data_IF_493275868141
#
_entry.id   IF_493275868141
#
_cell.length_a   1.000
_cell.length_b   1.000
_cell.length_c   1.000
_cell.angle_alpha   90.00
_cell.angle_beta   90.00
_cell.angle_gamma   90.00
#
_symmetry.space_group_name_H-M   'P 1'
#
loop_
_entity.id
_entity.type
_entity.pdbx_description
1 polymer ?
#
# COMPACT_ATOMS: atom_id res chain seq x y z
N UNK A 1 16.37 8.12 -20.99
CA UNK A 1 16.72 9.38 -20.51
C UNK A 1 15.36 10.53 -21.31
N UNK A 2 15.55 11.56 -20.42
CA UNK A 2 15.23 12.92 -21.05
C UNK A 2 15.71 14.17 -21.25
N UNK A 3 16.14 14.90 -21.88
CA UNK A 3 16.43 16.47 -22.09
C UNK A 3 14.95 16.42 -21.72
N UNK A 4 15.75 18.13 -21.05
CA UNK A 4 13.80 19.20 -20.42
C UNK A 4 14.47 20.71 -21.05
N UNK A 5 13.93 21.46 -21.91
CA UNK A 5 14.38 22.53 -22.18
C UNK A 5 14.02 23.97 -21.22
N UNK A 6 14.57 25.00 -21.20
CA UNK A 6 13.93 26.40 -20.74
C UNK A 6 12.67 26.53 -20.57
N UNK A 7 11.96 26.34 -21.81
CA UNK A 7 10.69 26.80 -22.79
C UNK A 7 9.72 25.49 -22.07
N UNK A 8 10.32 24.31 -21.27
CA UNK A 8 9.66 23.24 -20.94
C UNK A 8 9.39 22.20 -22.55
N UNK A 9 9.53 22.18 -23.34
CA UNK A 9 10.20 21.02 -24.55
C UNK A 9 10.48 19.90 -24.16
N UNK A 10 10.16 18.84 -24.34
CA UNK A 10 10.92 17.41 -23.49
C UNK A 10 11.26 16.77 -24.48
N UNK A 11 12.23 16.43 -24.57
CA UNK A 11 13.15 15.30 -25.96
C UNK A 11 13.19 13.92 -25.25
N UNK A 12 12.66 13.29 -25.42
CA UNK A 12 12.90 11.67 -25.36
C UNK A 12 13.83 10.65 -26.01
N UNK A 13 14.58 10.24 -25.55
CA UNK A 13 15.91 9.11 -25.75
C UNK A 13 16.17 7.82 -25.23
N UNK A 14 16.35 7.26 -26.28
CA UNK A 14 16.27 5.73 -25.78
C UNK A 14 14.84 4.95 -25.46
N UNK A 15 14.31 4.13 -24.64
CA UNK A 15 13.22 3.83 -24.32
C UNK A 15 12.10 4.55 -23.41
N UNK A 16 12.59 6.04 -23.10
CA UNK A 16 11.76 7.08 -22.26
C UNK A 16 10.60 7.06 -23.11
N UNK A 17 9.48 6.74 -22.73
CA UNK A 17 8.46 7.79 -23.15
C UNK A 17 8.15 9.04 -23.38
N UNK A 18 7.14 9.69 -23.78
CA UNK A 18 6.52 11.21 -24.20
C UNK A 18 5.28 11.41 -23.56
N UNK A 19 5.19 11.88 -22.33
CA UNK A 19 4.02 12.12 -21.63
C UNK A 19 3.27 13.66 -21.65
N UNK A 20 4.26 14.33 -22.55
CA UNK A 20 3.74 15.67 -22.60
C UNK A 20 4.47 16.81 -22.36
N UNK A 21 4.54 17.80 -22.64
CA UNK A 21 5.27 19.00 -22.95
C UNK A 21 4.62 20.21 -22.49
N UNK A 22 5.62 21.48 -21.79
CA UNK A 22 4.93 23.05 -21.72
C UNK A 22 5.37 23.61 -22.96
N UNK A 23 6.48 23.23 -24.08
CA UNK A 23 7.09 23.86 -24.95
C UNK A 23 5.87 24.51 -25.90
N UNK A 24 4.52 24.29 -25.94
CA UNK A 24 3.48 25.09 -27.27
C UNK A 24 3.31 26.40 -26.05
N UNK A 25 3.33 26.52 -24.92
CA UNK A 25 2.20 27.52 -23.98
C UNK A 25 3.60 28.43 -23.17
N UNK A 26 3.23 29.84 -23.58
CA UNK A 26 4.37 30.99 -22.90
C UNK A 26 4.07 30.12 -21.67
N UNK A 27 5.08 30.05 -21.06
CA UNK A 27 5.60 30.16 -19.17
C UNK A 27 5.90 31.44 -18.36
N UNK A 28 5.08 31.34 -17.16
CA UNK A 28 5.71 32.78 -16.50
C UNK A 28 7.09 32.69 -16.39
N UNK A 29 7.85 31.45 -15.78
CA UNK A 29 9.43 31.00 -15.78
C UNK A 29 10.11 30.25 -16.68
N UNK A 30 10.91 29.84 -16.59
CA UNK A 30 11.63 28.83 -17.48
C UNK A 30 11.81 27.79 -16.67
N UNK A 31 11.43 26.40 -17.34
CA UNK A 31 11.65 25.28 -16.60
C UNK A 31 13.00 24.94 -15.91
N UNK A 32 13.28 24.46 -14.90
CA UNK A 32 14.72 24.46 -14.24
C UNK A 32 14.52 23.15 -13.87
N UNK A 33 13.95 21.75 -14.10
CA UNK A 33 14.10 20.63 -13.43
C UNK A 33 12.94 19.62 -14.12
N UNK A 34 13.36 18.44 -13.99
CA UNK A 34 12.34 17.35 -14.60
C UNK A 34 12.45 15.99 -13.66
N UNK A 35 11.17 15.27 -13.04
CA UNK A 35 11.37 14.51 -11.85
C UNK A 35 10.44 13.22 -12.63
N UNK A 36 10.73 12.24 -12.63
CA UNK A 36 10.23 10.82 -12.94
C UNK A 36 8.89 10.78 -11.77
N UNK A 37 7.71 10.38 -12.05
CA UNK A 37 7.32 9.55 -11.12
C UNK A 37 7.90 8.26 -10.84
N UNK A 38 7.06 7.43 -9.65
CA UNK A 38 8.33 6.46 -9.29
C UNK A 38 8.14 5.44 -10.24
N UNK A 39 6.92 5.03 -10.61
CA UNK A 39 6.48 3.81 -11.58
C UNK A 39 7.24 4.13 -12.89
N UNK A 40 7.55 5.15 -13.41
CA UNK A 40 7.80 5.56 -14.75
C UNK A 40 7.07 6.13 -15.77
N UNK A 41 5.69 6.27 -15.23
CA UNK A 41 4.71 6.15 -15.89
C UNK A 41 4.31 8.03 -16.24
N UNK A 42 5.17 9.01 -15.81
CA UNK A 42 4.78 10.25 -15.93
C UNK A 42 5.86 10.92 -15.22
N UNK A 43 6.03 12.48 -15.46
CA UNK A 43 6.94 13.21 -14.67
C UNK A 43 6.69 14.86 -14.00
N UNK A 44 6.93 15.27 -13.47
CA UNK A 44 6.92 16.61 -13.16
C UNK A 44 8.15 17.44 -13.35
N UNK A 45 7.52 18.53 -14.41
CA UNK A 45 8.78 19.66 -14.99
C UNK A 45 8.31 20.69 -13.61
N UNK A 46 9.17 21.26 -13.04
CA UNK A 46 9.42 22.90 -12.40
C UNK A 46 9.77 23.73 -13.07
N UNK A 47 9.12 24.89 -12.63
CA UNK A 47 9.71 26.39 -13.19
C UNK A 47 10.37 27.12 -12.16
N UNK A 48 11.37 27.85 -12.41
CA UNK A 48 11.89 28.36 -10.80
C UNK A 48 10.86 29.51 -10.29
N UNK A 49 9.52 29.84 -10.90
CA UNK A 49 9.05 30.71 -10.24
C UNK A 49 7.94 29.84 -9.13
N UNK A 50 8.51 28.21 -9.10
CA UNK A 50 7.73 27.03 -8.18
C UNK A 50 6.92 26.25 -8.56
N UNK A 51 6.47 26.86 -10.09
CA UNK A 51 5.52 25.94 -10.93
C UNK A 51 5.55 24.81 -11.27
N UNK A 52 4.58 23.37 -10.83
CA UNK A 52 4.64 22.34 -11.26
C UNK A 52 3.65 22.26 -12.48
N UNK A 53 3.96 21.26 -13.44
CA UNK A 53 3.22 20.81 -14.10
C UNK A 53 3.52 19.35 -14.17
N UNK A 54 2.59 18.57 -14.22
CA UNK A 54 2.83 17.49 -13.98
C UNK A 54 1.90 16.47 -15.83
N UNK A 55 2.91 15.55 -16.07
CA UNK A 55 2.53 14.85 -16.99
C UNK A 55 1.94 12.99 -16.85
N UNK A 56 1.66 12.77 -17.70
CA UNK A 56 1.30 10.99 -17.69
C UNK A 56 0.67 10.84 -16.47
N UNK A 57 0.62 9.82 -15.95
CA UNK A 57 0.51 9.69 -14.47
C UNK A 57 0.98 10.13 -13.06
N UNK A 58 1.77 10.71 -13.25
CA UNK A 58 2.34 12.00 -12.25
C UNK A 58 1.37 12.52 -11.48
N UNK A 59 1.22 12.09 -10.40
CA UNK A 59 -0.02 12.80 -9.39
C UNK A 59 0.36 14.50 -9.00
N UNK A 60 -0.20 15.36 -9.28
CA UNK A 60 -0.25 16.37 -9.20
C UNK A 60 -0.42 17.36 -7.78
N UNK A 61 0.57 17.32 -6.46
CA UNK A 61 0.50 17.68 -4.83
C UNK A 61 0.63 19.32 -4.91
N UNK A 62 0.00 20.44 -5.98
CA UNK A 62 0.55 21.81 -6.35
C UNK A 62 1.33 22.08 -6.55
N UNK A 63 1.61 23.33 -6.47
CA UNK A 63 2.57 24.29 -6.65
C UNK A 63 2.96 25.35 -5.67
N UNK A 64 4.57 25.94 -5.55
CA UNK A 64 4.80 26.90 -5.12
C UNK A 64 4.62 28.40 -5.77
N UNK A 65 4.28 28.71 -6.95
CA UNK A 65 4.01 29.52 -7.91
C UNK A 65 2.80 30.34 -7.14
N UNK A 66 2.68 31.39 -6.90
CA UNK A 66 1.68 32.35 -6.20
C UNK A 66 2.10 33.41 -6.37
N UNK A 67 0.54 34.57 -6.92
CA UNK A 67 1.05 35.77 -6.72
C UNK A 67 1.07 36.42 -5.61
N UNK A 68 0.19 36.05 -4.89
CA UNK A 68 0.54 36.84 -3.54
C UNK A 68 1.50 36.55 -2.22
N UNK A 69 2.01 35.16 -2.55
CA UNK A 69 3.06 34.66 -1.36
C UNK A 69 4.57 34.23 -2.67
N UNK A 70 5.73 34.60 -3.42
CA UNK A 70 6.05 34.32 -4.68
C UNK A 70 7.28 33.14 -3.64
N UNK A 71 7.98 32.37 -4.17
CA UNK A 71 9.12 32.35 -3.99
C UNK A 71 10.01 32.80 -3.61
N UNK A 72 10.90 32.97 -2.68
CA UNK A 72 11.94 33.80 -2.31
C UNK A 72 13.11 33.92 -2.88
N UNK A 73 13.30 32.77 -3.38
CA UNK A 73 14.32 32.76 -4.24
C UNK A 73 14.15 31.50 -5.70
N UNK A 74 14.69 31.20 -6.54
CA UNK A 74 14.40 30.61 -7.72
C UNK A 74 14.16 29.22 -7.61
N UNK A 75 13.71 28.05 -7.79
CA UNK A 75 13.57 26.63 -7.68
C UNK A 75 14.76 26.87 -8.53
N UNK A 76 15.76 25.66 -8.16
CA UNK A 76 16.82 25.48 -8.57
C UNK A 76 16.83 23.61 -9.07
N UNK A 77 15.60 23.57 -8.77
CA UNK A 77 15.44 21.84 -9.46
C UNK A 77 14.27 21.31 -8.56
N UNK A 78 14.15 19.85 -9.46
CA UNK A 78 13.15 19.02 -8.91
C UNK A 78 13.61 17.60 -8.87
N UNK A 79 13.32 16.69 -7.21
CA UNK A 79 13.58 15.40 -7.56
C UNK A 79 12.38 14.72 -6.97
N UNK A 80 12.27 13.48 -7.57
CA UNK A 80 11.52 12.46 -7.15
C UNK A 80 12.08 11.40 -6.49
N UNK A 81 11.98 11.00 -5.65
CA UNK A 81 12.07 10.02 -4.39
C UNK A 81 11.39 9.21 -4.71
N UNK A 82 11.87 7.89 -5.61
CA UNK A 82 11.03 6.54 -5.54
C UNK A 82 10.85 6.37 -3.90
N UNK A 83 10.17 6.11 -3.13
CA UNK A 83 9.56 5.73 -1.93
C UNK A 83 10.68 4.55 -1.94
N UNK A 84 11.85 4.49 -1.14
CA UNK A 84 12.81 3.45 -1.00
C UNK A 84 11.78 2.37 -0.43
N UNK A 85 12.07 1.32 -0.89
CA UNK A 85 11.87 0.14 -0.54
C UNK A 85 12.57 0.24 1.38
N UNK A 86 11.45 -0.55 2.13
CA UNK A 86 12.30 -0.10 3.35
C UNK A 86 13.25 -1.09 3.35
N UNK A 87 13.50 -2.57 2.55
CA UNK A 87 14.32 -2.96 2.27
C UNK A 87 15.30 -3.17 1.47
N UNK A 88 16.80 -3.27 1.26
CA UNK A 88 17.20 -3.59 0.03
C UNK A 88 16.74 -4.50 -0.76
N UNK A 89 16.56 -4.62 -2.43
CA UNK A 89 16.48 -5.76 -2.85
C UNK A 89 17.31 -7.16 -2.62
N UNK A 90 16.91 -8.27 -2.32
CA UNK A 90 17.29 -9.35 -2.24
C UNK A 90 17.79 -9.61 -0.55
N UNK A 91 17.19 -8.11 0.33
CA UNK A 91 17.25 -8.67 1.69
C UNK A 91 16.43 -9.69 1.88
N UNK A 92 17.02 -10.54 2.92
CA UNK A 92 15.85 -11.99 3.44
C UNK A 92 15.62 -11.43 4.86
N UNK A 93 14.28 -11.97 5.45
CA UNK A 93 13.93 -12.42 6.86
C UNK A 93 12.90 -12.82 6.94
N UNK A 94 11.95 -12.14 8.35
CA UNK A 94 10.65 -12.91 8.52
C UNK A 94 9.37 -11.94 8.86
N UNK A 95 8.45 -12.35 8.20
CA UNK A 95 7.19 -11.87 8.87
C UNK A 95 6.71 -12.79 10.35
N UNK A 96 6.23 -11.97 11.46
CA UNK A 96 5.86 -12.71 12.55
C UNK A 96 4.68 -12.35 12.89
N UNK A 97 4.10 -12.63 14.15
CA UNK A 97 2.55 -12.57 14.47
C UNK A 97 3.20 -12.83 16.00
N UNK A 98 1.98 -12.46 16.44
CA UNK A 98 1.82 -13.05 18.15
C UNK A 98 1.78 -14.59 18.62
N UNK A 99 1.49 -15.70 17.44
CA UNK A 99 2.17 -17.14 17.03
C UNK A 99 3.67 -17.28 17.53
N UNK A 100 4.30 -16.35 17.12
CA UNK A 100 5.56 -16.09 17.71
C UNK A 100 6.57 -15.76 18.72
N UNK A 101 5.09 -14.80 19.72
CA UNK A 101 5.32 -14.57 20.86
C UNK A 101 5.91 -15.69 22.13
N UNK A 102 7.01 -15.72 22.81
CA UNK A 102 8.23 -14.78 22.79
C UNK A 102 9.10 -15.40 22.11
N UNK A 103 9.28 -16.36 21.15
CA UNK A 103 10.68 -16.83 20.50
C UNK A 103 10.63 -16.13 18.79
N UNK A 104 11.19 -15.06 18.86
CA UNK A 104 11.83 -13.97 17.63
C UNK A 104 12.71 -15.07 16.87
N UNK A 105 12.77 -15.00 15.71
CA UNK A 105 13.92 -15.55 14.81
C UNK A 105 15.24 -14.57 14.71
N UNK A 106 16.23 -14.54 14.67
CA UNK A 106 17.22 -13.96 14.41
C UNK A 106 17.24 -12.64 14.07
N UNK A 107 17.45 -11.33 14.08
CA UNK A 107 17.62 -10.10 13.50
C UNK A 107 17.96 -10.34 12.10
N UNK A 108 16.73 -10.26 11.11
CA UNK A 108 17.37 -9.80 9.83
C UNK A 108 16.75 -8.70 9.45
N UNK A 109 17.25 -8.11 7.73
CA UNK A 109 16.77 -7.07 7.47
C UNK A 109 15.42 -6.93 7.06
N UNK A 110 14.69 -7.55 6.52
CA UNK A 110 13.34 -8.11 6.48
C UNK A 110 12.60 -8.11 7.82
N UNK A 111 11.52 -7.54 8.49
CA UNK A 111 10.95 -7.46 9.46
C UNK A 111 9.62 -6.95 8.93
N UNK A 112 8.62 -8.13 9.68
CA UNK A 112 7.43 -7.39 9.05
C UNK A 112 6.18 -8.26 10.08
N UNK A 113 5.41 -7.42 11.08
CA UNK A 113 4.86 -7.39 12.22
C UNK A 113 3.54 -7.42 12.30
N UNK A 114 3.00 -8.55 13.13
CA UNK A 114 1.21 -8.04 13.02
C UNK A 114 1.16 -6.75 14.22
N UNK A 115 0.48 -6.35 13.39
CA UNK A 115 -0.48 -5.37 14.49
C UNK A 115 -2.00 -5.48 15.24
N UNK A 116 -2.96 -6.37 14.57
CA UNK A 116 -4.23 -6.86 14.73
C UNK A 116 -4.32 -8.19 13.93
N UNK A 117 -4.99 -9.21 14.44
CA UNK A 117 -5.66 -10.03 13.52
C UNK A 117 -7.19 -10.08 13.87
N UNK A 118 -8.03 -10.82 13.42
CA UNK A 118 -9.33 -11.31 13.11
C UNK A 118 -10.02 -9.93 13.55
N UNK A 119 -10.78 -9.18 12.22
CA UNK A 119 -10.95 -7.96 12.77
C UNK A 119 -11.88 -7.32 13.99
N UNK A 120 -11.19 -5.75 14.64
CA UNK A 120 -11.35 -5.70 16.00
C UNK A 120 -11.43 -6.14 17.01
N UNK A 121 -11.22 -7.40 16.65
CA UNK A 121 -11.35 -8.55 17.79
C UNK A 121 -10.20 -8.99 18.85
N UNK A 122 -8.99 -9.03 18.03
CA UNK A 122 -7.49 -9.33 18.04
C UNK A 122 -6.51 -8.40 18.03
N UNK A 123 -5.84 -8.06 19.09
CA UNK A 123 -4.77 -7.28 19.27
C UNK A 123 -3.11 -7.75 19.39
N UNK A 124 -2.21 -7.75 19.22
CA UNK A 124 -0.95 -8.40 19.03
C UNK A 124 -0.56 -7.87 20.48
N UNK A 125 -0.59 -8.94 21.61
CA UNK A 125 -0.36 -8.56 22.67
C UNK A 125 1.44 -8.31 22.99
N UNK A 126 2.59 -8.72 22.18
CA UNK A 126 3.53 -8.64 21.97
C UNK A 126 4.12 -7.89 20.94
N UNK A 127 3.46 -6.61 20.61
CA UNK A 127 3.76 -5.94 19.24
C UNK A 127 5.06 -4.81 19.84
N UNK A 128 4.81 -4.53 21.02
CA UNK A 128 5.87 -3.89 21.95
C UNK A 128 7.68 -4.42 21.48
N UNK A 129 7.50 -5.61 21.60
CA UNK A 129 8.79 -6.64 21.60
C UNK A 129 9.08 -6.85 20.51
N UNK A 130 8.02 -7.30 20.03
CA UNK A 130 8.77 -7.73 18.02
C UNK A 130 8.78 -6.47 17.43
N UNK A 131 8.35 -5.16 17.77
CA UNK A 131 8.76 -4.07 17.31
C UNK A 131 10.46 -3.66 17.32
N UNK A 132 11.11 -3.95 19.16
CA UNK A 132 12.22 -3.86 19.27
C UNK A 132 13.01 -5.20 18.95
N UNK A 133 12.64 -5.93 18.33
CA UNK A 133 13.52 -6.67 17.87
C UNK A 133 13.93 -6.83 16.53
N UNK A 134 12.37 -6.44 15.73
CA UNK A 134 12.51 -5.99 14.05
C UNK A 134 13.70 -4.86 13.56
N UNK A 135 13.24 -3.58 14.56
CA UNK A 135 14.53 -2.57 14.99
C UNK A 135 14.04 -1.36 13.80
N UNK A 136 14.80 -0.62 13.19
CA UNK A 136 13.82 0.90 12.49
C UNK A 136 13.78 0.17 11.05
N UNK A 137 13.97 -0.40 10.43
CA UNK A 137 13.33 -1.15 8.85
C UNK A 137 12.01 -2.03 9.21
N UNK A 138 11.73 -2.09 10.54
CA UNK A 138 10.17 -2.61 10.64
C UNK A 138 9.49 -2.53 10.16
N UNK A 139 8.50 -3.12 8.99
CA UNK A 139 6.97 -2.53 8.59
C UNK A 139 6.00 -3.81 9.28
N UNK A 140 4.43 -3.19 9.56
CA UNK A 140 3.98 -3.67 9.70
C UNK A 140 2.67 -4.08 9.05
N UNK A 141 2.04 -5.38 9.65
CA UNK A 141 0.50 -5.89 8.99
C UNK A 141 -0.66 -5.88 9.74
N UNK A 142 -1.67 -5.52 9.13
CA UNK A 142 -2.93 -5.89 9.62
C UNK A 142 -3.71 -6.38 8.98
N UNK A 143 -4.77 -7.70 9.61
CA UNK A 143 -5.32 -8.40 8.79
C UNK A 143 -6.75 -7.67 8.91
N UNK A 144 -6.93 -8.10 7.37
CA UNK A 144 -8.62 -7.24 6.94
C UNK A 144 -9.41 -8.83 6.58
N UNK A 145 -10.59 -8.39 6.70
CA UNK A 145 -12.00 -8.71 6.22
C UNK A 145 -12.73 -8.27 5.70
N UNK A 146 -14.27 -8.54 5.25
CA UNK A 146 -15.32 -8.09 5.07
C UNK A 146 -16.31 -8.78 5.56
N UNK A 147 -17.55 -9.11 6.83
CA UNK A 147 -18.24 -9.74 6.85
C UNK A 147 -19.39 -9.58 5.88
N UNK A 148 -19.96 -10.41 4.75
CA UNK A 148 -20.73 -10.50 3.77
C UNK A 148 -22.41 -10.09 3.86
N UNK A 149 -22.70 -9.97 5.60
CA UNK A 149 -24.35 -10.10 5.71
C UNK A 149 -24.38 -8.50 6.18
N UNK A 150 -23.59 -7.75 6.42
CA UNK A 150 -23.79 -6.63 7.28
C UNK A 150 -23.56 -6.77 8.91
N UNK A 151 -22.80 -7.32 9.55
CA UNK A 151 -22.05 -7.16 10.81
C UNK A 151 -23.63 -7.96 11.58
N UNK A 152 -24.09 -9.05 11.40
CA UNK A 152 -25.14 -9.35 12.23
C UNK A 152 -24.75 -10.11 13.92
N UNK A 153 -23.57 -9.76 13.76
CA UNK A 153 -22.67 -10.30 15.20
C UNK A 153 -22.56 -8.97 16.47
N UNK A 154 -23.44 -8.46 17.29
CA UNK A 154 -23.08 -7.28 18.15
C UNK A 154 -21.99 -7.32 19.00
N UNK A 155 -21.10 -8.34 18.54
CA UNK A 155 -19.25 -8.14 19.38
C UNK A 155 -18.63 -7.59 17.98
N UNK A 156 -18.92 -7.55 16.80
CA UNK A 156 -17.55 -7.60 16.00
C UNK A 156 -18.24 -5.54 15.54
N UNK A 157 -17.82 -4.69 16.67
CA UNK A 157 -17.67 -3.21 16.68
C UNK A 157 -18.34 -2.74 15.93
N UNK A 158 -19.75 -3.45 16.48
CA UNK A 158 -21.09 -2.84 16.60
C UNK A 158 -21.88 -2.10 14.66
N UNK A 159 -22.29 -3.30 14.00
CA UNK A 159 -23.12 -3.25 12.99
C UNK A 159 -23.68 -1.22 12.58
N UNK A 160 -23.80 -0.38 13.70
CA UNK A 160 -23.87 1.17 13.54
C UNK A 160 -22.59 1.74 13.07
N UNK A 161 -21.23 1.24 13.24
CA UNK A 161 -20.42 2.06 13.61
C UNK A 161 -20.11 2.33 12.26
N UNK A 162 -19.90 1.44 11.29
CA UNK A 162 -19.13 1.90 9.65
C UNK A 162 -20.28 2.02 8.74
N UNK A 163 -21.64 2.39 9.55
CA UNK A 163 -22.36 3.13 8.21
C UNK A 163 -22.20 4.65 8.34
N UNK A 164 -21.36 5.21 8.80
CA UNK A 164 -20.93 6.82 8.39
C UNK A 164 -19.51 6.23 8.89
N UNK A 165 -18.74 7.16 7.49
CA UNK A 165 -17.65 7.41 7.41
C UNK A 165 -16.91 8.36 6.08
N UNK A 166 -16.06 8.38 5.88
CA UNK A 166 -15.40 8.97 4.94
C UNK A 166 -16.32 8.35 3.43
N UNK A 167 -16.38 7.36 2.69
CA UNK A 167 -17.34 7.18 2.31
C UNK A 167 -19.41 7.83 2.21
N UNK A 168 -19.62 8.45 3.17
CA UNK A 168 -20.07 9.17 3.84
C UNK A 168 -21.26 8.58 5.00
N UNK A 169 -22.76 9.02 4.81
CA UNK A 169 -23.89 8.11 5.38
C UNK A 169 -24.16 7.07 4.73
N UNK A 170 -24.42 5.92 4.50
CA UNK A 170 -24.43 4.39 3.92
C UNK A 170 -26.10 4.15 3.91
N UNK A 171 -26.31 4.16 3.00
CA UNK A 171 -27.82 3.80 2.79
C UNK A 171 -28.23 1.87 3.40
N UNK A 172 -29.09 1.71 4.11
CA UNK A 172 -28.45 -0.02 4.30
C UNK A 172 -27.97 -0.89 3.40
N UNK A 173 -28.95 -0.63 2.53
CA UNK A 173 -28.85 -1.58 0.93
C UNK A 173 -27.40 -0.87 0.46
N UNK A 174 -26.53 0.07 0.62
CA UNK A 174 -25.01 0.24 0.03
C UNK A 174 -23.75 -0.47 0.70
N UNK A 175 -24.10 -1.70 0.38
CA UNK A 175 -23.30 -2.64 1.22
C UNK A 175 -21.68 -2.18 0.44
N UNK A 176 -21.61 -1.19 -0.66
CA UNK A 176 -20.04 -0.43 -1.46
C UNK A 176 -19.88 0.14 -0.27
N UNK A 177 -20.68 1.04 0.05
CA UNK A 177 -19.87 2.62 0.93
C UNK A 177 -20.01 1.64 2.27
N UNK A 178 -20.80 0.77 2.72
CA UNK A 178 -20.33 -0.02 3.99
C UNK A 178 -19.12 -0.69 4.06
N UNK A 179 -19.05 -1.75 3.32
CA UNK A 179 -17.72 -2.33 3.16
C UNK A 179 -16.58 -1.44 3.29
N UNK A 180 -16.71 0.09 2.61
CA UNK A 180 -15.49 0.98 2.05
C UNK A 180 -15.50 1.79 3.76
N UNK A 181 -16.24 2.00 4.69
CA UNK A 181 -15.90 2.63 5.48
C UNK A 181 -15.69 1.70 6.80
N UNK A 182 -16.36 0.30 6.41
CA UNK A 182 -15.37 -0.87 7.36
C UNK A 182 -14.18 -0.90 7.41
N UNK A 183 -13.38 -1.09 6.20
CA UNK A 183 -12.20 -1.00 5.71
C UNK A 183 -11.04 -0.40 6.24
N UNK A 184 -11.71 1.25 6.40
CA UNK A 184 -10.85 2.54 6.79
C UNK A 184 -11.05 2.31 8.05
N UNK A 185 -12.17 1.50 9.16
CA UNK A 185 -12.21 1.78 10.54
C UNK A 185 -11.12 0.51 10.97
N UNK A 186 -10.99 -0.96 10.02
CA UNK A 186 -9.95 -1.59 10.32
C UNK A 186 -8.64 -1.06 10.54
N UNK A 187 -8.45 -0.09 9.41
CA UNK A 187 -7.24 -0.08 9.06
C UNK A 187 -6.91 1.39 10.52
N UNK A 188 -8.08 2.46 10.55
CA UNK A 188 -7.66 3.07 11.96
C UNK A 188 -7.71 2.16 12.92
N UNK A 189 -8.14 1.43 13.49
CA UNK A 189 -8.21 0.68 14.55
C UNK A 189 -6.72 0.00 14.58
N UNK A 190 -6.10 -0.67 13.77
CA UNK A 190 -4.66 -1.26 13.87
C UNK A 190 -3.50 0.38 14.54
N UNK A 191 -3.72 1.05 13.35
CA UNK A 191 -3.23 2.08 13.31
C UNK A 191 -3.17 2.86 14.90
N UNK A 192 -4.29 2.82 15.39
CA UNK A 192 -4.38 3.18 16.94
C UNK A 192 -4.35 2.63 18.10
N UNK A 193 -3.95 1.45 17.62
CA UNK A 193 -3.26 0.39 18.53
C UNK A 193 -1.91 0.00 18.40
N UNK A 194 -1.03 0.17 17.08
CA UNK A 194 0.35 0.51 17.35
C UNK A 194 0.46 1.78 17.88
N UNK A 195 -0.20 2.79 17.67
CA UNK A 195 -0.12 4.08 18.91
C UNK A 195 -0.09 3.94 19.85
N UNK A 196 -0.81 3.16 20.84
CA UNK A 196 -1.36 2.87 22.20
C UNK A 196 0.31 1.89 22.80
N UNK A 197 0.98 1.38 21.57
CA UNK A 197 2.21 0.77 22.04
C UNK A 197 3.42 1.15 21.64
N UNK A 198 3.27 2.65 21.61
CA UNK A 198 4.42 3.40 20.91
C UNK A 198 5.05 3.03 19.48
N UNK A 199 4.61 2.01 18.69
CA UNK A 199 4.86 1.58 17.71
C UNK A 199 4.67 2.29 16.68
N UNK A 200 5.12 2.58 15.44
CA UNK A 200 5.64 3.63 14.30
C UNK A 200 6.51 2.91 13.42
N UNK A 201 5.52 2.89 12.24
CA UNK A 201 6.41 2.25 10.82
C UNK A 201 5.86 3.32 9.76
N UNK A 202 6.71 3.88 8.48
CA UNK A 202 6.55 4.23 7.61
C UNK A 202 5.83 3.93 6.55
N UNK A 203 5.43 2.05 6.87
CA UNK A 203 5.02 1.28 5.82
C UNK A 203 4.34 0.34 6.30
N UNK A 204 3.04 -0.24 5.83
CA UNK A 204 1.93 -0.90 6.17
C UNK A 204 1.65 -1.92 5.15
N UNK A 205 1.27 -3.15 5.60
CA UNK A 205 0.44 -4.22 4.39
C UNK A 205 -0.78 -4.67 5.04
N UNK A 206 -1.74 -4.51 4.21
CA UNK A 206 -3.30 -5.20 4.27
C UNK A 206 -2.65 -6.50 3.95
N UNK A 207 -3.74 -7.49 4.96
CA UNK A 207 -2.88 -9.05 5.14
C UNK A 207 -4.23 -9.35 4.35
N UNK A 208 -5.03 -9.61 2.93
CA UNK A 208 -5.89 -10.07 2.06
C UNK A 208 -5.89 -11.27 1.42
N UNK A 209 -6.27 -12.20 2.49
CA UNK A 209 -5.94 -13.78 2.46
C UNK A 209 -7.70 -14.40 2.24
N UNK A 210 -8.10 -15.57 1.58
CA UNK A 210 -9.14 -16.22 1.42
C UNK A 210 -9.51 -17.07 2.61
N UNK A 211 -8.60 -16.82 3.77
CA UNK A 211 -8.51 -17.30 5.37
C UNK A 211 -9.40 -16.39 6.10
N UNK A 212 -9.86 -15.06 5.13
CA UNK A 212 -10.85 -13.99 5.80
C UNK A 212 -12.28 -14.44 5.33
N UNK A 213 -13.16 -13.76 6.63
CA UNK A 213 -14.48 -13.87 6.18
C UNK A 213 -14.90 -12.35 4.89
N UNK A 214 -15.26 -12.84 3.97
CA UNK A 214 -15.35 -11.93 2.53
C UNK A 214 -16.75 -11.98 1.96
N UNK A 215 -17.41 -10.96 1.52
CA UNK A 215 -18.48 -11.17 0.82
C UNK A 215 -19.51 -12.23 0.21
N UNK A 216 -18.68 -13.80 -0.14
CA UNK A 216 -19.22 -14.45 -0.49
C UNK A 216 -18.53 -15.85 -0.01
N UNK A 217 -17.87 -16.32 1.27
CA UNK A 217 -17.26 -17.27 1.53
C UNK A 217 -17.73 -17.99 2.73
N UNK A 218 -19.09 -17.49 3.20
CA UNK A 218 -19.65 -18.24 4.45
C UNK A 218 -20.10 -19.45 3.58
N UNK A 219 -20.34 -19.90 2.22
CA UNK A 219 -20.16 -21.82 2.77
C UNK A 219 -19.28 -22.19 0.78
N UNK A 220 -18.82 -22.43 0.60
CA UNK A 220 -17.91 -23.59 0.10
C UNK A 220 -17.48 -23.62 -1.16
N UNK A 221 -16.90 -23.40 -2.27
CA UNK A 221 -15.81 -23.58 -3.14
C UNK A 221 -16.32 -23.19 -4.47
N UNK A 222 -18.09 -22.43 -3.95
CA UNK A 222 -17.54 -21.18 -5.47
C UNK A 222 -17.30 -19.88 -5.48
N UNK A 223 -16.52 -19.57 -6.35
CA UNK A 223 -16.04 -18.44 -6.95
C UNK A 223 -16.87 -16.73 -6.80
N UNK A 224 -16.71 -16.25 -5.78
CA UNK A 224 -17.12 -14.72 -5.57
C UNK A 224 -18.08 -14.54 -6.23
N UNK A 225 -19.65 -13.72 -6.11
CA UNK A 225 -19.91 -13.05 -7.21
C UNK A 225 -19.76 -11.67 -7.35
N UNK A 226 -19.53 -10.90 -8.84
CA UNK A 226 -18.76 -9.76 -9.08
C UNK A 226 -19.29 -8.65 -8.13
N UNK A 227 -20.41 -8.71 -7.85
CA UNK A 227 -21.54 -7.69 -6.83
C UNK A 227 -20.07 -7.97 -5.50
N UNK A 228 -20.48 -9.47 -4.35
CA UNK A 228 -19.54 -9.76 -3.71
C UNK A 228 -17.99 -9.04 -3.45
N UNK A 229 -17.51 -8.99 -4.96
CA UNK A 229 -16.10 -8.81 -5.37
C UNK A 229 -15.35 -7.28 -5.05
N UNK A 230 -16.71 -6.41 -5.97
CA UNK A 230 -16.78 -5.29 -5.56
C UNK A 230 -17.03 -5.03 -4.27
N UNK A 231 -17.63 -5.37 -3.12
CA UNK A 231 -17.43 -4.97 -2.11
C UNK A 231 -16.34 -5.22 -1.11
N UNK A 232 -15.86 -6.43 -1.41
CA UNK A 232 -14.55 -6.82 -0.80
C UNK A 232 -13.47 -5.76 -1.24
N UNK A 233 -13.31 -5.57 -2.47
CA UNK A 233 -12.20 -4.22 -3.18
C UNK A 233 -12.45 -2.84 -2.26
N UNK A 234 -14.05 -2.67 -1.94
CA UNK A 234 -14.50 -1.07 -1.51
C UNK A 234 -14.09 -1.37 -0.03
N UNK A 235 -13.89 -2.74 0.61
CA UNK A 235 -13.32 -2.57 2.14
C UNK A 235 -11.46 -2.44 2.09
N UNK A 236 -10.81 -3.17 1.13
CA UNK A 236 -9.16 -2.67 0.60
C UNK A 236 -9.44 -1.14 0.42
N UNK A 237 -10.08 -0.89 -0.08
CA UNK A 237 -9.97 0.71 -0.70
C UNK A 237 -10.03 1.33 0.41
N UNK A 238 -10.94 1.24 1.41
CA UNK A 238 -10.85 2.08 2.29
C UNK A 238 -9.71 2.08 3.56
N UNK A 239 -9.27 0.50 3.51
CA UNK A 239 -8.35 0.76 4.39
C UNK A 239 -7.13 1.27 3.84
N UNK A 240 -6.89 1.27 2.47
CA UNK A 240 -5.76 1.70 2.01
C UNK A 240 -5.60 3.35 2.19
N UNK A 241 -7.18 3.87 1.42
CA UNK A 241 -7.43 5.27 1.88
C UNK A 241 -7.23 5.70 3.34
N UNK A 242 -7.26 5.13 4.53
CA UNK A 242 -6.96 5.34 5.76
C UNK A 242 -5.50 5.86 5.93
N UNK A 243 -4.48 4.60 5.44
CA UNK A 243 -3.54 4.93 5.80
C UNK A 243 -2.09 5.78 5.09
N UNK A 244 -3.03 6.12 3.65
CA UNK A 244 -2.54 6.58 2.73
C UNK A 244 -2.98 8.48 3.11
N UNK A 245 -4.36 8.90 3.89
CA UNK A 245 -4.71 10.01 4.52
C UNK A 245 -3.43 10.28 5.70
N UNK A 246 -2.97 9.35 6.46
CA UNK A 246 -1.67 9.42 7.37
C UNK A 246 -0.72 9.82 7.13
N UNK A 247 -0.55 9.67 5.45
CA UNK A 247 0.89 10.06 5.13
C UNK A 247 1.79 8.48 5.21
N UNK A 248 1.32 7.76 5.03
CA UNK A 248 2.14 5.89 5.01
C UNK A 248 1.79 5.66 4.01
N UNK A 249 2.95 4.43 3.41
CA UNK A 249 3.04 3.99 2.33
C UNK A 249 2.14 2.62 2.80
N UNK A 250 1.44 2.20 2.21
CA UNK A 250 0.18 1.32 2.40
C UNK A 250 0.34 0.09 0.99
N UNK A 251 0.55 -1.46 1.60
CA UNK A 251 0.53 -2.15 0.34
C UNK A 251 -0.29 -3.65 0.51
N UNK A 252 -0.48 -4.36 0.11
CA UNK A 252 -1.44 -5.45 -0.15
C UNK A 252 -0.29 -6.82 -0.17
N UNK A 253 -1.06 -7.72 0.85
CA UNK A 253 0.04 -9.01 0.83
C UNK A 253 -1.27 -9.85 0.59
N UNK A 254 -1.27 -11.05 -0.46
CA UNK A 254 -1.85 -11.64 -0.83
C UNK A 254 -1.22 -12.63 -1.69
N UNK A 255 -1.77 -13.57 -2.56
CA UNK A 255 -1.51 -14.86 -3.58
C UNK A 255 -1.90 -14.11 -5.13
N UNK A 256 -1.87 -14.01 -6.06
CA UNK A 256 -2.73 -13.74 -7.76
C UNK A 256 -3.79 -14.27 -7.29
N UNK A 257 -3.97 -15.88 -7.05
CA UNK A 257 -5.56 -16.20 -6.82
C UNK A 257 -6.26 -15.86 -5.99
N UNK A 258 -5.75 -15.79 -4.86
CA UNK A 258 -6.84 -15.15 -3.63
C UNK A 258 -6.86 -13.67 -4.23
N UNK A 259 -6.11 -12.84 -4.80
CA UNK A 259 -6.38 -11.80 -5.39
C UNK A 259 -7.36 -11.70 -6.35
N UNK A 260 -7.87 -12.68 -7.03
CA UNK A 260 -8.55 -12.73 -8.07
C UNK A 260 -9.88 -13.19 -7.58
N UNK A 261 -9.67 -14.23 -6.63
CA UNK A 261 -11.15 -14.12 -5.78
C UNK A 261 -12.11 -13.63 -5.38
N UNK A 262 -11.26 -13.02 -4.46
CA UNK A 262 -11.57 -12.05 -3.39
C UNK A 262 -11.88 -10.38 -4.13
N UNK A 263 -10.94 -9.94 -5.60
CA UNK A 263 -11.34 -9.02 -5.53
C UNK A 263 -11.47 -9.04 -7.44
N UNK A 264 -12.16 -10.16 -7.72
CA UNK A 264 -12.36 -10.28 -9.46
C UNK A 264 -10.94 -9.64 -9.87
N UNK A 265 -9.64 -9.65 -9.36
CA UNK A 265 -8.45 -9.50 -10.02
C UNK A 265 -8.76 -7.68 -10.00
N UNK A 266 -9.12 -7.10 -9.59
CA UNK A 266 -8.83 -5.55 -9.09
C UNK A 266 -7.33 -4.73 -9.09
N UNK A 267 -7.59 -4.09 -10.09
CA UNK A 267 -6.22 -2.85 -10.04
C UNK A 267 -5.91 -2.27 -8.68
N UNK A 268 -4.82 -2.44 -8.28
CA UNK A 268 -4.87 -1.05 -6.78
C UNK A 268 -4.63 0.13 -7.37
N UNK A 269 -4.80 0.85 -6.78
CA UNK A 269 -4.26 2.23 -6.32
C UNK A 269 -2.89 2.28 -7.23
N UNK A 270 -2.44 3.10 -7.59
CA UNK A 270 -1.49 3.86 -8.78
C UNK A 270 -0.29 3.90 -7.41
N UNK A 271 1.06 3.31 -7.23
CA UNK A 271 1.81 2.98 -6.80
C UNK A 271 1.60 2.29 -5.12
N UNK A 272 0.81 1.52 -5.08
CA UNK A 272 0.30 0.42 -3.97
C UNK A 272 1.37 -0.56 -4.29
N UNK A 273 2.45 -1.08 -3.33
CA UNK A 273 3.31 -2.25 -3.66
C UNK A 273 2.78 -3.48 -2.86
N UNK A 274 3.43 -4.34 -3.48
CA UNK A 274 2.18 -6.05 -3.08
C UNK A 274 3.72 -6.61 -1.97
N UNK A 275 3.03 -7.38 -1.56
CA UNK A 275 3.87 -8.26 -1.12
C UNK A 275 2.95 -10.05 -1.30
N UNK A 276 3.57 -10.29 -2.51
CA UNK A 276 2.89 -11.50 -2.39
C UNK A 276 3.02 -13.25 -2.10
N UNK A 277 2.69 -13.55 -2.00
CA UNK A 277 3.28 -14.88 -0.76
C UNK A 277 3.35 -16.08 -2.02
N UNK A 278 4.13 -16.76 -2.18
CA UNK A 278 4.63 -17.81 -3.10
C UNK A 278 5.48 -18.86 -2.77
N UNK A 279 4.85 -19.63 -1.52
CA UNK A 279 5.49 -20.99 -1.10
C UNK A 279 6.47 -21.79 -2.19
N UNK A 280 7.87 -21.75 -2.09
CA UNK A 280 8.39 -22.51 -2.85
C UNK A 280 9.22 -21.65 -3.74
N UNK A 281 8.94 -20.25 -4.10
CA UNK A 281 9.19 -19.92 -5.15
C UNK A 281 11.15 -19.64 -5.36
N UNK A 282 11.62 -19.63 -6.35
CA UNK A 282 12.97 -19.27 -6.86
C UNK A 282 13.66 -17.78 -6.30
N UNK A 283 14.52 -17.75 -5.01
CA UNK A 283 14.40 -15.80 -5.08
C UNK A 283 14.85 -14.92 -6.73
N UNK A 284 15.69 -16.24 -7.40
CA UNK A 284 16.02 -14.81 -8.26
C UNK A 284 14.60 -14.86 -9.39
N UNK A 285 14.01 -15.38 -9.70
CA UNK A 285 12.85 -15.29 -10.36
C UNK A 285 11.30 -14.97 -9.68
N UNK A 286 11.32 -14.70 -8.32
CA UNK A 286 10.19 -14.65 -7.41
C UNK A 286 9.52 -13.46 -7.64
N UNK A 287 10.86 -12.29 -7.90
CA UNK A 287 10.62 -10.88 -7.94
C UNK A 287 9.81 -9.95 -9.42
N UNK A 288 9.94 -11.46 -9.89
CA UNK A 288 9.17 -11.44 -11.88
C UNK A 288 7.78 -10.49 -11.83
N UNK A 289 7.34 -9.89 -12.53
CA UNK A 289 6.08 -8.83 -12.67
C UNK A 289 5.22 -10.23 -13.16
N UNK A 290 5.58 -11.10 -13.66
CA UNK A 290 4.55 -12.25 -13.95
C UNK A 290 4.13 -13.10 -12.90
N UNK A 291 4.63 -12.74 -11.31
CA UNK A 291 3.86 -13.17 -10.35
C UNK A 291 2.71 -11.62 -9.76
N UNK A 292 2.47 -10.90 -10.02
CA UNK A 292 1.97 -9.53 -9.64
C UNK A 292 0.39 -10.18 -9.64
N UNK A 293 0.10 -8.95 -8.96
CA UNK A 293 -1.41 -9.18 -8.78
C UNK A 293 -2.08 -7.62 -8.85
N UNK A 294 -2.84 -7.06 -8.93
CA UNK A 294 -3.47 -5.95 -9.24
C UNK A 294 -2.76 -4.49 -9.82
N UNK A 295 -2.15 -4.86 -11.08
CA UNK A 295 -1.09 -4.52 -11.77
C UNK A 295 -0.44 -3.60 -11.09
N UNK A 296 0.25 -4.45 -9.85
CA UNK A 296 1.07 -3.50 -8.93
C UNK A 296 2.56 -4.43 -9.04
N UNK A 297 3.41 -3.45 -8.43
CA UNK A 297 5.00 -3.40 -8.11
C UNK A 297 5.07 -4.19 -6.95
N UNK A 298 5.56 -5.81 -7.23
CA UNK A 298 6.36 -6.62 -5.91
C UNK A 298 7.77 -5.89 -5.40
N UNK A 299 7.14 -5.34 -3.83
CA UNK A 299 8.53 -5.17 -3.18
C UNK A 299 8.76 -6.30 -2.16
N UNK A 300 7.67 -7.41 -1.81
CA UNK A 300 7.60 -8.34 -1.03
C UNK A 300 7.73 -9.75 -1.38
N UNK A 301 7.94 -10.28 -1.14
CA UNK A 301 7.73 -12.10 -1.35
C UNK A 301 7.92 -12.95 -0.23
N UNK A 302 6.43 -13.26 -0.11
CA UNK A 302 6.82 -14.67 1.33
C UNK A 302 7.33 -16.08 0.48
N UNK A 303 8.09 -16.08 0.85
CA UNK A 303 9.20 -17.75 0.17
C UNK A 303 8.34 -18.53 0.80
N UNK A 304 8.37 -18.99 2.03
CA UNK A 304 7.80 -20.33 2.78
C UNK A 304 8.17 -20.07 4.12
N UNK A 305 8.34 -21.36 4.81
CA UNK A 305 8.77 -21.26 6.36
C UNK A 305 10.01 -21.95 6.72
N UNK A 306 10.32 -21.65 7.49
CA UNK A 306 11.67 -22.07 8.41
C UNK A 306 11.31 -22.30 9.86
N UNK A 307 11.88 -23.64 10.32
CA UNK A 307 12.12 -24.34 11.52
C UNK A 307 13.11 -23.66 12.35
N UNK A 308 13.31 -22.90 13.24
CA UNK A 308 14.03 -22.35 13.70
C UNK A 308 14.15 -22.48 15.59
N UNK A 309 14.28 -23.35 16.13
CA UNK A 309 14.94 -23.52 17.23
C UNK A 309 13.18 -24.23 17.94
N UNK A 310 12.40 -25.06 17.30
CA UNK A 310 11.19 -25.37 17.62
C UNK A 310 10.35 -24.76 17.16
N UNK A 311 10.00 -23.40 16.33
CA UNK A 311 9.11 -22.52 16.31
C UNK A 311 9.45 -22.47 14.46
N UNK A 312 8.28 -22.44 13.83
CA UNK A 312 7.77 -22.16 12.37
C UNK A 312 7.66 -20.26 12.56
N UNK A 313 8.24 -20.01 11.10
CA UNK A 313 8.42 -18.83 10.66
C UNK A 313 8.27 -18.26 9.16
N UNK A 314 7.57 -17.46 9.04
CA UNK A 314 7.46 -17.15 7.43
C UNK A 314 8.75 -16.43 7.05
N UNK A 315 8.98 -16.85 6.06
CA UNK A 315 10.35 -16.08 5.17
C UNK A 315 10.57 -15.31 4.21
N UNK A 316 10.58 -14.00 4.12
CA UNK A 316 10.55 -12.95 3.19
C UNK A 316 11.60 -12.72 2.44
N UNK A 317 11.40 -12.02 0.60
CA UNK A 317 12.51 -11.70 0.22
C UNK A 317 12.07 -10.18 -0.26
N UNK A 318 12.91 -8.90 -0.09
CA UNK A 318 12.80 -8.18 -0.59
C UNK A 318 13.15 -8.04 -2.21
N UNK A 319 12.06 -7.45 -2.47
CA UNK A 319 12.63 -6.77 -4.18
C UNK A 319 12.61 -5.20 -4.43
#
# INVERSE_FOLDING_TARGET
YWLVASDGGIFSFGDAQFYGSTGAITLNKPIVGIAPSPDGGGYWLAASDGGIFSFGDATYYGSAASPTTPVSAPVVGILSMAMPTVYSPGATGFDISNFQCPAFPPPSPVSVIEVTGWSFSFQNPCLAQEFQWGGPTTTLYAWLNWPSNGASSPTDYGSASYMTGPAGNCAPTDFNCQAYNFGYKQAQYAYQYAQTQNVMSSTWWLDVETGGQWAALTQGPTFESPAAQAQDYQDILGAINFFTSQGRTIGVYSTPLQWSEITGGATLPANTPIWVALPGANPSTACSQSNSFGQAQIWLVQTGTATLNGHTYDTDLSC
#
